data_IF_974420408264
#
_entry.id   IF_974420408264
#
_cell.length_a   1.000
_cell.length_b   1.000
_cell.length_c   1.000
_cell.angle_alpha   90.00
_cell.angle_beta   90.00
_cell.angle_gamma   90.00
#
_symmetry.space_group_name_H-M   'P 1'
#
loop_
_entity.id
_entity.type
_entity.pdbx_description
1 polymer ?
#
# COMPACT_ATOMS: atom_id res chain seq x y z
N UNK A 1 18.31 -21.41 -2.81
CA UNK A 1 17.12 -21.25 -2.32
C UNK A 1 17.17 -19.49 -2.60
N UNK A 2 16.35 -18.39 -3.64
CA UNK A 2 16.79 -17.32 -4.07
C UNK A 2 15.66 -16.75 -3.13
N UNK A 3 15.59 -15.81 -2.06
CA UNK A 3 14.68 -14.23 -1.57
C UNK A 3 14.69 -13.41 -2.45
N UNK A 4 13.43 -12.96 -3.00
CA UNK A 4 13.28 -11.64 -3.41
C UNK A 4 11.99 -11.27 -2.30
N UNK A 5 12.33 -9.59 -2.55
CA UNK A 5 11.35 -8.58 -2.10
C UNK A 5 9.84 -8.74 -2.45
N UNK A 6 9.32 -7.86 -2.68
CA UNK A 6 7.61 -8.04 -3.05
C UNK A 6 7.89 -7.45 -4.35
N UNK A 7 7.04 -8.41 -5.17
CA UNK A 7 7.38 -7.92 -7.14
C UNK A 7 6.11 -7.36 -7.52
N UNK A 8 4.95 -6.97 -6.24
CA UNK A 8 3.67 -6.31 -6.40
C UNK A 8 4.16 -4.86 -7.28
N UNK A 9 3.05 -4.14 -8.30
CA UNK A 9 3.38 -3.42 -8.52
C UNK A 9 2.65 -2.07 -7.17
N UNK A 10 3.14 -1.26 -6.87
CA UNK A 10 3.51 -0.04 -5.92
C UNK A 10 3.53 1.31 -6.26
N UNK A 11 3.06 1.40 -7.78
CA UNK A 11 2.79 2.93 -8.40
C UNK A 11 1.56 3.87 -8.15
N UNK A 12 1.98 4.13 -6.82
CA UNK A 12 0.86 5.43 -5.75
C UNK A 12 1.43 7.02 -6.09
N UNK A 13 2.69 6.90 -6.20
CA UNK A 13 2.97 8.16 -5.98
C UNK A 13 3.35 8.88 -7.70
N UNK A 14 4.11 8.19 -8.40
CA UNK A 14 4.35 8.12 -9.84
C UNK A 14 5.43 9.02 -9.58
N UNK A 15 6.78 8.25 -8.45
CA UNK A 15 7.82 9.25 -8.18
C UNK A 15 9.02 8.25 -7.57
N UNK A 16 9.61 8.39 -7.09
CA UNK A 16 10.93 7.77 -6.42
C UNK A 16 10.48 6.99 -5.29
N UNK A 17 9.26 7.53 -4.29
CA UNK A 17 8.57 6.77 -3.32
C UNK A 17 8.28 5.72 -3.98
N UNK A 18 7.73 5.69 -4.47
CA UNK A 18 7.48 4.28 -4.90
C UNK A 18 8.21 2.83 -5.18
N UNK A 19 9.27 3.53 -5.35
CA UNK A 19 10.06 2.03 -5.14
C UNK A 19 10.08 1.24 -3.43
N UNK A 20 9.85 1.75 -2.77
CA UNK A 20 9.22 1.02 -1.78
C UNK A 20 8.20 -0.09 -1.87
N UNK A 21 8.33 -1.42 -1.91
CA UNK A 21 7.98 -2.68 -2.27
C UNK A 21 6.79 -3.23 -1.07
N UNK A 22 6.75 -2.44 -0.13
CA UNK A 22 5.54 -2.46 0.89
C UNK A 22 4.51 -2.09 1.00
N UNK A 23 4.24 -0.89 0.03
CA UNK A 23 3.43 -0.04 -0.14
C UNK A 23 2.54 -0.76 -1.39
N UNK A 24 1.91 -1.79 -1.57
CA UNK A 24 1.34 -1.98 -3.01
C UNK A 24 0.43 -1.65 -3.62
N UNK A 25 0.22 -0.97 -4.85
CA UNK A 25 -1.55 -0.14 -5.35
C UNK A 25 -1.85 -1.48 -5.54
N UNK A 26 -1.28 -2.77 -5.83
CA UNK A 26 -2.80 -3.93 -6.28
C UNK A 26 -1.29 -5.11 -5.19
N UNK A 27 -1.93 -5.52 -4.28
CA UNK A 27 -1.45 -7.50 -4.09
C UNK A 27 -1.01 -8.51 -4.85
N UNK A 28 -1.84 -8.20 -6.02
CA UNK A 28 -1.96 -9.69 -6.87
C UNK A 28 -1.24 -8.85 -8.19
N UNK A 29 -1.35 -7.71 -8.77
CA UNK A 29 -0.56 -7.04 -10.05
C UNK A 29 1.02 -6.67 -9.63
N UNK A 30 1.50 -7.24 -10.93
CA UNK A 30 3.57 -7.14 -10.90
C UNK A 30 3.27 -5.95 -10.56
N UNK A 31 4.88 -5.54 -10.71
CA UNK A 31 4.96 -3.89 -11.32
C UNK A 31 5.85 -3.92 -12.37
N UNK A 32 5.84 -2.55 -12.91
CA UNK A 32 5.89 -2.66 -14.69
C UNK A 32 7.40 -2.71 -14.57
N UNK A 33 8.30 -2.51 -13.52
CA UNK A 33 9.66 -2.45 -13.64
C UNK A 33 10.02 -3.68 -13.83
N UNK A 34 9.55 -4.98 -13.58
CA UNK A 34 10.15 -6.15 -13.68
C UNK A 34 10.23 -6.85 -15.27
N UNK A 35 9.08 -5.97 -16.17
CA UNK A 35 9.13 -6.21 -17.35
C UNK A 35 10.13 -6.52 -18.38
N UNK A 36 10.46 -7.66 -19.03
CA UNK A 36 11.58 -7.76 -19.83
C UNK A 36 10.87 -7.20 -21.29
N UNK A 37 11.72 -5.87 -21.91
CA UNK A 37 11.01 -5.43 -22.74
C UNK A 37 11.64 -6.42 -24.39
N UNK A 38 12.73 -6.94 -23.67
CA UNK A 38 13.27 -7.71 -25.13
C UNK A 38 12.88 -9.19 -25.45
N UNK A 39 11.78 -9.65 -24.36
CA UNK A 39 11.41 -10.83 -24.88
C UNK A 39 10.09 -10.79 -24.79
N UNK A 40 8.94 -9.18 -25.23
CA UNK A 40 7.88 -9.42 -25.95
C UNK A 40 7.53 -9.02 -27.40
N UNK A 41 8.77 -8.36 -27.95
CA UNK A 41 8.85 -7.96 -29.32
C UNK A 41 10.18 -9.11 -30.29
N UNK A 42 9.75 -9.09 -31.25
CA UNK A 42 10.40 -9.59 -32.33
C UNK A 42 11.04 -8.21 -33.49
N UNK A 43 10.59 -7.30 -33.02
CA UNK A 43 10.55 -5.86 -34.01
C UNK A 43 12.11 -5.17 -33.81
N UNK A 44 13.03 -5.20 -34.93
CA UNK A 44 14.11 -5.00 -34.90
C UNK A 44 14.80 -2.98 -34.35
N UNK A 45 13.56 -2.50 -34.67
CA UNK A 45 13.79 -1.27 -34.90
C UNK A 45 13.36 -0.91 -33.11
N UNK A 46 11.91 -1.19 -32.41
CA UNK A 46 12.13 -1.45 -31.41
C UNK A 46 13.11 -2.32 -30.24
N UNK A 47 13.88 -2.91 -30.75
CA UNK A 47 15.27 -3.88 -29.99
C UNK A 47 16.19 -3.11 -30.21
N UNK A 48 16.40 -2.83 -31.34
CA UNK A 48 17.32 -1.66 -31.38
C UNK A 48 17.28 -0.29 -30.34
N UNK A 49 16.20 0.17 -29.80
CA UNK A 49 15.49 1.44 -28.96
C UNK A 49 15.88 0.99 -27.67
N UNK A 50 15.33 -0.44 -27.22
CA UNK A 50 15.07 -0.97 -26.27
C UNK A 50 17.16 -1.09 -25.73
N UNK A 51 18.27 -1.94 -26.93
CA UNK A 51 19.72 -1.31 -26.70
C UNK A 51 19.85 -0.30 -26.25
N UNK A 52 19.67 0.87 -27.44
CA UNK A 52 20.29 2.09 -26.88
C UNK A 52 19.81 2.28 -25.73
N UNK A 53 18.73 2.38 -25.11
CA UNK A 53 18.26 2.72 -23.75
C UNK A 53 18.61 2.06 -22.39
N UNK A 54 18.83 0.87 -23.11
CA UNK A 54 19.32 -0.07 -21.63
C UNK A 54 20.76 0.49 -21.41
N UNK A 55 21.77 0.61 -22.56
CA UNK A 55 23.18 1.33 -22.65
C UNK A 55 23.02 2.57 -21.89
N UNK A 56 22.41 3.29 -22.20
CA UNK A 56 22.53 4.40 -21.46
C UNK A 56 21.81 4.93 -19.92
N UNK A 57 21.04 3.73 -19.77
CA UNK A 57 20.72 3.48 -18.07
C UNK A 57 21.31 2.70 -17.58
N UNK A 58 22.09 1.58 -17.84
CA UNK A 58 22.87 1.25 -17.10
C UNK A 58 24.21 1.77 -16.87
N UNK A 59 24.60 2.84 -17.62
CA UNK A 59 26.02 3.21 -17.10
C UNK A 59 25.20 4.01 -15.58
N UNK A 60 24.61 4.28 -15.06
CA UNK A 60 24.73 5.15 -14.26
C UNK A 60 25.09 4.48 -13.04
N UNK A 61 25.34 5.15 -12.00
CA UNK A 61 25.68 4.35 -10.72
C UNK A 61 24.58 3.87 -10.00
N UNK A 62 23.77 4.24 -9.91
CA UNK A 62 22.54 4.34 -9.20
C UNK A 62 20.87 3.91 -10.36
N UNK A 63 20.22 3.14 -10.06
CA UNK A 63 18.52 3.00 -10.87
C UNK A 63 18.08 4.49 -10.40
N UNK A 64 18.26 4.74 -11.79
CA UNK A 64 17.03 6.34 -12.04
C UNK A 64 15.61 5.07 -12.11
N UNK A 65 14.80 5.16 -10.84
CA UNK A 65 13.29 4.41 -11.31
C UNK A 65 12.44 5.27 -11.92
N UNK A 66 12.54 6.35 -11.91
CA UNK A 66 11.41 7.17 -12.75
C UNK A 66 11.62 6.89 -14.26
N UNK A 67 12.78 7.47 -14.70
CA UNK A 67 13.52 6.96 -16.10
C UNK A 67 13.19 5.85 -16.57
N UNK A 68 13.11 4.87 -16.06
CA UNK A 68 13.45 3.46 -16.43
C UNK A 68 11.79 3.13 -16.61
N UNK A 69 11.17 3.34 -15.66
CA UNK A 69 9.76 2.96 -15.53
C UNK A 69 8.79 3.80 -16.99
N UNK A 70 9.41 5.33 -17.48
CA UNK A 70 8.71 5.56 -18.38
C UNK A 70 8.87 4.96 -19.80
N UNK A 71 10.68 4.54 -19.38
CA UNK A 71 10.95 3.81 -21.07
C UNK A 71 10.39 2.99 -21.32
N UNK A 72 10.25 1.90 -19.78
CA UNK A 72 9.51 0.81 -20.18
C UNK A 72 7.96 0.83 -20.60
N UNK A 73 6.98 1.90 -19.88
CA UNK A 73 6.06 2.37 -20.15
C UNK A 73 5.83 2.71 -21.81
N UNK A 74 6.42 3.69 -22.25
CA UNK A 74 6.85 3.70 -23.56
C UNK A 74 7.11 2.80 -24.75
N UNK A 75 8.10 2.28 -24.28
CA UNK A 75 8.38 0.94 -25.63
C UNK A 75 7.79 -0.13 -25.13
N UNK A 76 7.05 -0.73 -23.92
CA UNK A 76 5.89 -1.93 -23.83
C UNK A 76 4.39 -0.84 -24.79
N UNK A 77 3.85 0.22 -24.79
CA UNK A 77 3.35 0.60 -25.20
C UNK A 77 3.32 0.46 -27.20
N UNK A 78 4.32 0.46 -27.53
CA UNK A 78 4.91 0.34 -28.68
C UNK A 78 4.34 -1.11 -29.27
N UNK A 79 5.12 -1.97 -28.14
CA UNK A 79 4.67 -3.15 -28.63
C UNK A 79 3.29 -3.77 -28.34
N UNK A 80 2.99 -3.00 -27.80
CA UNK A 80 1.53 -3.35 -27.23
C UNK A 80 0.54 -2.64 -29.00
N UNK A 81 1.06 -1.61 -29.25
CA UNK A 81 0.47 -1.12 -30.64
C UNK A 81 0.82 -2.21 -31.63
N UNK A 82 1.55 -2.84 -31.64
CA UNK A 82 1.70 -4.31 -32.75
C UNK A 82 1.18 -5.52 -32.34
N UNK A 83 1.65 -5.74 -31.34
CA UNK A 83 0.70 -7.26 -30.99
C UNK A 83 -0.49 -7.36 -30.48
N UNK A 84 -0.98 -5.83 -29.97
CA UNK A 84 -2.50 -5.92 -29.49
C UNK A 84 -2.46 -7.40 -28.50
N UNK A 85 -3.89 -8.13 -28.06
CA UNK A 85 -4.22 -9.19 -27.47
C UNK A 85 -4.20 -10.39 -28.01
N UNK A 86 -3.32 -10.59 -29.52
CA UNK A 86 -3.32 -11.72 -30.15
C UNK A 86 -2.64 -12.98 -29.83
N UNK A 87 -2.05 -13.11 -28.31
CA UNK A 87 -0.78 -13.38 -27.83
C UNK A 87 -1.60 -14.52 -27.45
N UNK A 88 -1.07 -16.59 -28.03
CA UNK A 88 -1.43 -17.21 -27.15
C UNK A 88 -1.71 -17.38 -25.90
N UNK A 89 -3.13 -17.84 -25.48
CA UNK A 89 -3.00 -18.19 -23.91
C UNK A 89 -3.67 -16.65 -23.07
N UNK A 90 -3.65 -15.52 -23.98
CA UNK A 90 -3.93 -13.88 -23.44
C UNK A 90 -5.29 -13.86 -22.78
N UNK A 91 -6.67 -14.84 -23.39
CA UNK A 91 -7.76 -14.68 -23.72
C UNK A 91 -8.32 -15.51 -21.68
N UNK A 92 -7.04 -16.51 -22.23
CA UNK A 92 -7.07 -17.51 -21.12
C UNK A 92 -6.59 -17.33 -19.63
N UNK A 93 -5.48 -16.64 -19.70
CA UNK A 93 -5.08 -16.03 -18.27
C UNK A 93 -5.99 -14.82 -18.05
N UNK A 94 -6.39 -14.01 -19.03
CA UNK A 94 -7.42 -12.58 -18.62
C UNK A 94 -8.90 -13.65 -18.20
N UNK A 95 -9.36 -14.61 -18.34
CA UNK A 95 -10.23 -15.21 -17.84
C UNK A 95 -9.80 -16.11 -16.61
N UNK A 96 -9.18 -16.67 -16.15
CA UNK A 96 -8.45 -16.73 -15.06
C UNK A 96 -7.77 -15.94 -14.07
N UNK A 97 -7.59 -14.82 -14.26
CA UNK A 97 -7.23 -13.58 -13.48
C UNK A 97 -8.28 -12.59 -13.32
N UNK A 98 -9.35 -13.25 -14.14
CA UNK A 98 -10.49 -11.78 -14.08
C UNK A 98 -11.06 -11.16 -13.17
N UNK A 99 -10.93 -11.54 -11.98
CA UNK A 99 -11.24 -11.13 -10.48
C UNK A 99 -10.68 -10.20 -9.96
N UNK A 100 -9.12 -10.06 -10.37
CA UNK A 100 -8.20 -9.13 -9.68
C UNK A 100 -7.92 -8.56 -11.04
N UNK A 101 -7.50 -8.57 -12.14
CA UNK A 101 -7.08 -8.63 -13.25
C UNK A 101 -7.93 -6.92 -14.20
N UNK A 102 -9.46 -7.11 -14.27
CA UNK A 102 -9.96 -6.16 -14.26
C UNK A 102 -9.88 -5.21 -13.63
N UNK A 103 -10.32 -5.12 -12.42
CA UNK A 103 -10.55 -4.12 -11.30
C UNK A 103 -9.24 -3.37 -11.39
N UNK A 104 -8.39 -4.01 -11.47
CA UNK A 104 -6.59 -3.85 -11.73
C UNK A 104 -6.48 -3.03 -12.85
N UNK A 105 -6.82 -3.46 -14.33
CA UNK A 105 -6.43 -2.46 -15.38
C UNK A 105 -7.57 -1.02 -15.51
N UNK A 106 -8.65 -1.23 -15.02
CA UNK A 106 -9.58 -0.29 -15.21
C UNK A 106 -9.29 0.41 -13.85
N UNK A 107 -8.37 0.42 -12.55
CA UNK A 107 -7.99 1.26 -11.91
C UNK A 107 -7.20 2.33 -11.79
N UNK A 108 -6.05 1.46 -12.83
CA UNK A 108 -4.64 2.18 -13.54
C UNK A 108 -4.87 2.53 -14.92
N UNK A 109 -6.20 3.13 -15.09
CA UNK A 109 -6.66 3.42 -16.19
C UNK A 109 -7.10 4.36 -16.08
N UNK A 110 -7.91 4.81 -14.72
CA UNK A 110 -8.55 5.67 -14.22
C UNK A 110 -7.69 6.81 -13.46
N UNK A 111 -6.74 5.87 -12.44
CA UNK A 111 -5.99 6.56 -11.26
C UNK A 111 -4.59 6.97 -11.82
N UNK A 112 -4.62 8.40 -12.26
CA UNK A 112 -2.66 8.87 -13.43
C UNK A 112 -2.33 9.73 -12.24
N UNK A 113 -2.51 9.97 -11.37
CA UNK A 113 -1.36 10.76 -10.23
C UNK A 113 -2.33 10.74 -8.99
N UNK A 114 -1.50 10.83 -7.38
CA UNK A 114 -2.15 11.18 -6.31
C UNK A 114 -3.22 12.04 -6.22
N UNK A 115 -2.90 13.27 -7.25
CA UNK A 115 -3.91 14.19 -7.12
C UNK A 115 -5.32 13.80 -8.09
N UNK A 116 -5.39 12.39 -8.88
CA UNK A 116 -6.36 12.04 -8.97
C UNK A 116 -7.23 11.67 -8.54
N UNK A 117 -8.95 12.00 -8.39
CA UNK A 117 -9.65 11.54 -7.40
C UNK A 117 -9.94 9.94 -7.33
N UNK A 118 -10.15 9.15 -6.35
CA UNK A 118 -10.58 7.77 -6.55
C UNK A 118 -12.16 7.59 -7.69
N UNK A 119 -12.29 7.14 -8.42
CA UNK A 119 -13.09 6.68 -8.84
C UNK A 119 -14.17 6.64 -7.79
N UNK A 120 -15.59 6.46 -7.92
CA UNK A 120 -16.84 5.84 -7.05
C UNK A 120 -15.93 4.13 -6.99
N UNK A 121 -16.74 3.69 -5.52
CA UNK A 121 -16.58 2.76 -5.68
C UNK A 121 -17.34 1.58 -6.27
N UNK A 122 -17.51 0.46 -7.45
CA UNK A 122 -18.55 -0.29 -7.87
C UNK A 122 -19.31 -1.07 -7.06
N UNK A 123 -20.97 -1.15 -7.06
CA UNK A 123 -21.62 -1.75 -6.57
C UNK A 123 -21.09 -3.02 -6.32
N UNK A 124 -20.98 -3.68 -7.81
CA UNK A 124 -20.60 -5.21 -8.27
C UNK A 124 -19.87 -5.29 -8.75
N UNK A 125 -18.97 -6.46 -9.41
CA UNK A 125 -18.48 -7.06 -10.86
C UNK A 125 -18.67 -6.40 -11.75
N UNK A 126 -20.19 -6.44 -12.13
CA UNK A 126 -20.45 -5.87 -13.70
C UNK A 126 -20.25 -4.36 -13.82
N UNK A 127 -20.65 -3.45 -12.72
CA UNK A 127 -20.29 -2.49 -13.04
C UNK A 127 -18.97 -2.10 -13.41
N UNK A 128 -17.88 -2.69 -12.45
CA UNK A 128 -16.43 -2.40 -13.43
C UNK A 128 -16.06 -3.60 -14.43
N UNK A 129 -17.03 -4.09 -14.70
CA UNK A 129 -16.60 -5.00 -16.61
C UNK A 129 -17.10 -3.93 -17.08
N UNK A 130 -18.19 -3.07 -17.17
CA UNK A 130 -18.36 -2.03 -17.93
C UNK A 130 -17.83 -1.20 -17.76
N UNK A 131 -17.03 -0.05 -16.81
CA UNK A 131 -16.08 0.32 -16.85
C UNK A 131 -14.64 0.24 -18.00
N UNK A 132 -14.43 -1.63 -17.37
CA UNK A 132 -13.49 -1.97 -18.62
C UNK A 132 -13.55 -1.59 -19.84
N UNK A 133 -14.66 -1.91 -20.41
CA UNK A 133 -14.82 -2.08 -21.80
C UNK A 133 -15.17 -0.54 -22.02
N UNK A 134 -16.12 0.57 -21.55
CA UNK A 134 -15.54 1.90 -21.48
C UNK A 134 -14.07 2.61 -22.09
N UNK A 135 -13.47 1.76 -21.27
CA UNK A 135 -11.85 2.12 -21.28
C UNK A 135 -11.09 0.74 -22.34
N UNK A 136 -11.53 -0.04 -22.98
CA UNK A 136 -11.27 -1.07 -23.65
C UNK A 136 -9.56 -1.40 -23.93
N UNK A 137 -9.30 -0.54 -24.65
CA UNK A 137 -7.78 -0.03 -25.12
C UNK A 137 -6.98 -0.23 -24.15
N UNK A 138 -7.25 0.93 -23.16
CA UNK A 138 -5.99 0.95 -22.16
C UNK A 138 -6.08 0.43 -21.05
N UNK A 139 -6.90 -0.71 -20.86
CA UNK A 139 -7.62 -1.54 -19.78
C UNK A 139 -6.96 -2.72 -20.49
N UNK A 140 -6.97 -3.08 -21.66
CA UNK A 140 -6.22 -4.40 -22.76
C UNK A 140 -4.63 -4.25 -22.31
N UNK A 141 -4.27 -2.89 -22.72
CA UNK A 141 -2.66 -2.58 -22.53
C UNK A 141 -2.25 -3.40 -21.15
N UNK A 142 -2.93 -2.43 -19.81
CA UNK A 142 -2.47 -3.37 -18.66
C UNK A 142 -2.65 -4.60 -18.88
N UNK A 143 -4.12 -5.03 -19.04
CA UNK A 143 -3.46 -6.46 -19.19
C UNK A 143 -2.40 -7.54 -19.49
N UNK A 144 -2.23 -6.49 -21.00
CA UNK A 144 -0.91 -7.26 -21.91
C UNK A 144 0.58 -6.62 -20.76
N UNK A 145 0.21 -6.30 -20.47
CA UNK A 145 1.68 -6.20 -19.48
C UNK A 145 1.66 -6.89 -18.35
N UNK A 146 0.11 -7.12 -17.47
CA UNK A 146 0.20 -8.33 -16.51
C UNK A 146 0.57 -9.70 -17.03
N UNK A 147 0.02 -10.03 -18.55
CA UNK A 147 0.19 -11.21 -19.14
C UNK A 147 1.64 -11.44 -19.30
N UNK A 148 2.29 -10.93 -19.86
CA UNK A 148 3.31 -10.70 -20.25
C UNK A 148 4.57 -10.89 -18.97
N UNK A 149 4.42 -10.19 -18.28
CA UNK A 149 5.28 -10.35 -16.44
C UNK A 149 4.73 -11.60 -15.72
N UNK A 150 3.36 -11.80 -15.77
CA UNK A 150 2.86 -13.40 -15.46
C UNK A 150 3.68 -14.68 -16.29
N UNK A 151 4.02 -14.64 -17.55
CA UNK A 151 5.11 -15.56 -17.95
C UNK A 151 6.66 -15.81 -18.20
N UNK A 152 7.05 -14.31 -17.96
CA UNK A 152 8.10 -14.52 -17.35
C UNK A 152 8.27 -14.81 -16.19
N UNK A 153 7.95 -14.41 -14.74
CA UNK A 153 7.60 -14.68 -13.19
C UNK A 153 7.86 -16.39 -13.77
N UNK A 154 6.74 -16.94 -14.00
CA UNK A 154 6.62 -18.31 -14.33
C UNK A 154 7.81 -19.06 -14.86
N UNK A 155 8.15 -18.73 -15.95
CA UNK A 155 9.02 -19.00 -17.06
C UNK A 155 10.20 -19.05 -15.50
N UNK A 156 10.69 -17.93 -15.04
CA UNK A 156 11.78 -18.04 -13.78
C UNK A 156 11.76 -19.20 -13.09
N UNK A 157 10.23 -19.41 -12.21
CA UNK A 157 10.15 -20.05 -10.96
C UNK A 157 10.28 -21.26 -11.66
N UNK A 158 9.82 -22.09 -12.82
CA UNK A 158 10.19 -23.23 -13.51
C UNK A 158 11.30 -23.22 -13.71
N UNK A 159 12.06 -22.72 -13.99
CA UNK A 159 13.96 -22.40 -14.15
C UNK A 159 14.23 -22.83 -13.39
N UNK A 160 14.23 -22.40 -12.25
CA UNK A 160 14.35 -22.27 -11.00
C UNK A 160 14.34 -23.66 -10.57
N UNK A 161 13.40 -24.27 -10.24
CA UNK A 161 12.90 -25.71 -9.84
C UNK A 161 13.69 -26.31 -10.49
N UNK A 162 13.21 -26.63 -11.85
CA UNK A 162 13.76 -27.47 -12.83
C UNK A 162 15.55 -27.61 -12.12
N UNK A 163 16.17 -26.37 -11.46
CA UNK A 163 17.50 -26.83 -10.86
C UNK A 163 17.45 -26.64 -9.47
N UNK A 164 16.52 -27.05 -9.19
CA UNK A 164 16.53 -27.35 -7.36
C UNK A 164 16.66 -26.31 -6.56
N UNK A 165 16.70 -25.35 -7.56
CA UNK A 165 15.97 -23.70 -6.68
C UNK A 165 15.10 -23.37 -6.38
N UNK A 166 14.69 -22.93 -5.01
CA UNK A 166 13.66 -22.85 -4.42
C UNK A 166 13.68 -21.30 -4.53
N UNK A 167 12.10 -20.61 -5.07
CA UNK A 167 12.06 -18.88 -4.87
C UNK A 167 11.24 -18.90 -4.00
N UNK A 168 11.52 -18.03 -3.07
CA UNK A 168 11.01 -17.77 -1.63
C UNK A 168 10.67 -16.22 -1.92
N UNK A 169 9.16 -16.07 -2.11
CA UNK A 169 8.47 -14.64 -2.47
C UNK A 169 8.67 -13.94 -0.88
N UNK A 170 7.55 -12.58 -1.31
CA UNK A 170 7.94 -11.70 0.38
C UNK A 170 6.19 -11.08 -0.13
N UNK A 171 5.30 -11.06 1.07
CA UNK A 171 3.80 -10.74 1.18
C UNK A 171 3.89 -9.24 2.25
N UNK A 172 3.82 -8.03 1.45
CA UNK A 172 3.76 -7.40 2.85
C UNK A 172 2.36 -7.26 3.68
N UNK A 173 2.12 -6.56 5.07
CA UNK A 173 1.27 -7.32 5.63
C UNK A 173 -0.14 -6.06 5.32
N UNK A 174 0.90 -5.16 4.32
CA UNK A 174 -0.15 -3.65 4.46
C UNK A 174 -0.60 -3.67 2.91
N UNK A 175 -1.53 -2.89 2.48
CA UNK A 175 -1.69 -2.67 1.28
C UNK A 175 -2.06 -1.12 1.41
N UNK A 176 -1.96 0.02 0.22
CA UNK A 176 -1.91 1.28 0.04
C UNK A 176 -3.23 1.56 0.11
N UNK A 177 -3.71 2.80 1.38
CA UNK A 177 -5.08 3.54 1.17
C UNK A 177 -5.56 3.53 -0.30
N UNK A 178 -4.92 4.10 -1.33
CA UNK A 178 -5.18 4.00 -2.23
C UNK A 178 -4.62 2.95 -3.63
N UNK A 179 -5.27 1.56 -2.76
CA UNK A 179 -5.04 0.48 -3.90
C UNK A 179 -6.18 0.19 -4.23
N UNK A 180 -6.18 -0.53 -5.55
CA UNK A 180 -7.15 -0.97 -5.92
C UNK A 180 -7.90 -2.06 -5.51
N UNK A 181 -7.88 -2.87 -4.17
CA UNK A 181 -8.28 -3.65 -2.95
C UNK A 181 -8.97 -2.60 -2.35
N UNK A 182 -8.49 -1.53 -1.67
CA UNK A 182 -9.05 -0.52 -0.95
C UNK A 182 -10.46 0.25 -1.75
N UNK A 183 -9.95 0.62 -2.97
CA UNK A 183 -11.13 0.89 -3.94
C UNK A 183 -12.17 -0.09 -4.25
N UNK A 184 -12.06 -1.40 -4.49
CA UNK A 184 -13.04 -2.52 -4.82
C UNK A 184 -14.08 -2.93 -3.38
N UNK A 185 -12.88 -3.05 -2.04
CA UNK A 185 -13.52 -3.81 -1.52
C UNK A 185 -13.38 -2.92 0.09
N UNK A 186 -14.03 -1.70 0.23
CA UNK A 186 -13.11 -0.84 1.40
C UNK A 186 -14.20 -0.92 2.47
N UNK A 187 -14.99 -1.91 2.48
CA UNK A 187 -15.48 -2.85 3.73
C UNK A 187 -14.55 -4.14 4.50
N UNK A 188 -13.01 -4.49 3.79
CA UNK A 188 -12.69 -5.04 4.43
C UNK A 188 -11.35 -4.34 4.75
N UNK A 189 -11.41 -3.51 5.01
CA UNK A 189 -10.40 -2.04 5.55
C UNK A 189 -11.02 -1.34 6.19
N UNK A 190 -10.50 -0.49 7.70
CA UNK A 190 -10.87 0.40 8.19
C UNK A 190 -9.65 1.54 7.40
N UNK A 191 -10.20 2.36 6.90
CA UNK A 191 -9.58 3.34 6.22
C UNK A 191 -9.14 4.52 6.91
N UNK A 192 -10.27 4.75 7.94
CA UNK A 192 -10.81 6.03 9.09
C UNK A 192 -9.18 5.19 10.08
N UNK A 193 -8.35 4.63 9.70
CA UNK A 193 -6.94 3.90 10.89
C UNK A 193 -6.42 3.30 9.91
N UNK A 194 -4.81 3.70 10.32
CA UNK A 194 -3.57 2.89 9.97
C UNK A 194 -2.72 2.18 10.65
N UNK A 195 -2.02 1.53 10.38
CA UNK A 195 -1.39 0.79 10.33
C UNK A 195 0.32 0.77 11.15
N UNK A 196 0.93 0.64 11.93
CA UNK A 196 1.99 1.03 12.59
C UNK A 196 2.72 0.17 13.81
N UNK A 197 4.18 0.92 14.61
CA UNK A 197 4.19 0.00 15.41
C UNK A 197 4.14 0.87 16.89
N UNK A 198 4.28 0.87 18.00
CA UNK A 198 4.43 1.55 18.92
C UNK A 198 5.88 1.95 19.00
N UNK A 199 5.96 3.01 20.06
CA UNK A 199 7.48 3.49 20.30
C UNK A 199 8.09 1.97 21.38
N UNK A 200 8.98 1.75 20.89
CA UNK A 200 10.15 0.83 21.80
C UNK A 200 11.61 1.40 21.73
N UNK A 201 11.98 0.31 22.14
CA UNK A 201 13.42 0.64 22.93
C UNK A 201 14.65 1.11 21.46
N UNK A 202 14.51 0.65 20.41
CA UNK A 202 15.30 0.90 19.38
C UNK A 202 14.96 1.96 18.99
N UNK A 203 13.66 2.23 18.41
CA UNK A 203 13.05 3.49 18.52
C UNK A 203 12.68 4.63 19.91
N UNK A 204 13.24 4.86 20.09
CA UNK A 204 12.70 5.51 20.98
C UNK A 204 12.48 7.32 20.72
N UNK A 205 11.08 7.08 20.98
CA UNK A 205 10.31 8.15 20.59
C UNK A 205 8.74 7.94 19.87
N UNK A 206 8.11 8.57 19.19
CA UNK A 206 7.15 8.78 18.36
C UNK A 206 6.53 7.48 18.40
N UNK A 207 7.17 6.81 17.97
CA UNK A 207 6.94 5.00 17.41
C UNK A 207 6.81 5.55 15.97
N UNK A 208 6.16 4.47 15.11
CA UNK A 208 5.91 4.41 13.43
C UNK A 208 4.42 4.79 13.10
N UNK A 209 3.81 5.83 12.43
CA UNK A 209 3.00 5.33 11.42
C UNK A 209 3.58 4.43 10.00
N UNK A 210 2.93 3.57 9.26
CA UNK A 210 3.19 2.83 8.19
C UNK A 210 2.17 3.48 7.55
N UNK A 211 1.21 4.10 7.61
CA UNK A 211 0.02 4.58 7.28
C UNK A 211 -0.49 3.84 6.23
N UNK A 212 -0.71 2.37 5.91
CA UNK A 212 -1.65 1.32 5.74
C UNK A 212 -2.73 1.54 6.31
N UNK A 213 -4.06 1.26 5.73
CA UNK A 213 -5.27 1.26 6.38
C UNK A 213 -5.11 -0.44 7.21
N UNK A 214 -5.90 -1.06 8.64
CA UNK A 214 -6.13 -1.55 9.23
C UNK A 214 -6.71 -2.69 8.79
N UNK A 215 -6.78 -4.00 8.36
CA UNK A 215 -8.02 -5.00 8.23
C UNK A 215 -9.34 -5.18 9.21
N UNK A 216 -10.05 -5.15 8.55
CA UNK A 216 -11.71 -5.37 8.92
C UNK A 216 -11.91 -7.30 9.60
N UNK A 217 -10.91 -7.48 10.10
CA UNK A 217 -11.00 -8.79 10.46
C UNK A 217 -12.22 -9.59 10.50
N UNK A 218 -13.38 -8.90 11.37
CA UNK A 218 -15.08 -9.56 11.51
C UNK A 218 -15.22 -9.80 9.81
N UNK A 219 -15.64 -8.35 8.85
CA UNK A 219 -16.22 -8.65 7.77
C UNK A 219 -15.48 -9.82 7.12
N UNK A 220 -14.37 -9.97 7.21
CA UNK A 220 -13.34 -10.89 6.49
C UNK A 220 -13.70 -12.05 6.54
N UNK A 221 -14.08 -12.75 7.56
CA UNK A 221 -14.60 -13.91 8.43
C UNK A 221 -15.67 -14.51 7.81
N UNK A 222 -16.58 -13.31 7.43
CA UNK A 222 -18.12 -13.66 7.04
C UNK A 222 -17.91 -14.26 5.48
N UNK A 223 -17.26 -14.06 4.98
CA UNK A 223 -16.64 -15.21 3.91
C UNK A 223 -15.47 -16.03 4.09
N UNK A 224 -15.38 -16.92 5.06
CA UNK A 224 -14.36 -17.72 5.56
C UNK A 224 -13.04 -16.74 5.09
N UNK A 225 -12.00 -15.74 5.03
CA UNK A 225 -11.26 -15.02 4.40
C UNK A 225 -10.87 -15.29 2.79
N UNK A 226 -12.06 -15.14 2.20
CA UNK A 226 -11.91 -15.25 0.50
C UNK A 226 -10.85 -14.72 -0.12
N UNK A 227 -10.73 -13.15 0.51
CA UNK A 227 -9.87 -12.64 -0.13
C UNK A 227 -8.54 -12.69 0.37
N UNK A 228 -8.14 -13.22 1.42
CA UNK A 228 -7.09 -13.61 2.17
C UNK A 228 -5.98 -14.71 1.58
N UNK A 229 -7.03 -15.37 1.21
CA UNK A 229 -7.31 -16.67 0.68
C UNK A 229 -6.65 -16.60 -1.00
N UNK A 230 -7.22 -15.88 -1.50
CA UNK A 230 -6.97 -15.38 -2.99
C UNK A 230 -5.38 -14.64 -2.97
N UNK A 231 -5.21 -14.10 -1.89
CA UNK A 231 -4.30 -13.26 -2.32
C UNK A 231 -2.91 -14.28 -2.07
N UNK A 232 -2.92 -15.46 -1.01
CA UNK A 232 -2.13 -16.35 -0.85
C UNK A 232 -2.07 -17.12 -2.17
N UNK A 233 -3.12 -18.30 -2.81
CA UNK A 233 -3.51 -18.92 -4.08
C UNK A 233 -2.50 -18.26 -5.03
N UNK A 234 -2.85 -16.42 -5.24
CA UNK A 234 -2.32 -16.36 -6.23
C UNK A 234 -0.61 -15.94 -6.54
N UNK A 235 -0.30 -16.09 -5.47
CA UNK A 235 1.58 -15.51 -4.96
C UNK A 235 2.07 -17.12 -5.20
N UNK A 236 0.85 -18.63 -4.81
CA UNK A 236 1.84 -19.98 -4.51
C UNK A 236 1.71 -20.39 -6.29
N UNK A 237 1.49 -20.03 -7.09
CA UNK A 237 2.12 -19.99 -8.65
C UNK A 237 3.43 -19.92 -8.71
N UNK A 238 3.94 -19.11 -8.01
CA UNK A 238 5.67 -18.31 -8.51
C UNK A 238 6.11 -18.91 -7.88
N UNK A 239 5.95 -19.04 -6.84
CA UNK A 239 6.66 -19.22 -5.23
C UNK A 239 6.59 -20.21 -4.45
N UNK A 240 8.06 -20.93 -4.51
CA UNK A 240 7.88 -22.17 -3.66
C UNK A 240 7.81 -21.89 -2.00
N UNK A 241 7.58 -21.11 -1.41
CA UNK A 241 7.78 -20.53 -0.24
C UNK A 241 7.10 -19.08 -0.45
N UNK A 242 6.66 -18.69 0.93
CA UNK A 242 7.14 -17.23 1.15
C UNK A 242 7.52 -16.61 2.69
N UNK A 243 7.61 -15.57 2.68
CA UNK A 243 7.82 -14.46 3.98
C UNK A 243 6.32 -13.98 3.94
N UNK A 244 6.01 -13.92 5.00
CA UNK A 244 4.32 -12.90 5.13
C UNK A 244 5.34 -11.73 6.32
N UNK A 245 5.53 -10.69 6.12
CA UNK A 245 6.01 -9.68 6.76
C UNK A 245 4.84 -9.44 8.16
N UNK A 246 5.24 -8.94 8.70
CA UNK A 246 4.78 -8.46 10.16
C UNK A 246 3.87 -9.54 10.96
N UNK A 247 3.88 -10.87 10.30
CA UNK A 247 3.00 -11.88 10.87
C UNK A 247 2.10 -11.63 12.11
N UNK A 248 2.89 -11.51 12.86
CA UNK A 248 2.49 -10.67 14.46
C UNK A 248 1.23 -9.91 14.20
N UNK A 249 0.98 -9.18 12.69
CA UNK A 249 -0.25 -8.48 12.61
C UNK A 249 -1.71 -9.26 12.47
N UNK A 250 -1.30 -10.69 11.91
CA UNK A 250 -2.45 -11.69 12.17
C UNK A 250 -3.01 -12.07 13.36
N UNK A 251 -2.11 -12.00 14.51
CA UNK A 251 -2.33 -11.74 15.87
C UNK A 251 -3.13 -10.47 16.96
N UNK A 252 -2.11 -9.83 16.24
CA UNK A 252 -2.87 -8.19 16.65
C UNK A 252 -1.90 -7.03 16.14
N UNK A 253 -2.63 -5.94 15.64
CA UNK A 253 -1.85 -5.07 14.85
C UNK A 253 -2.16 -3.68 15.47
N UNK A 254 -0.86 -2.75 15.80
CA UNK A 254 -0.80 -1.36 16.27
C UNK A 254 -1.94 -0.63 14.98
N UNK A 255 -3.11 -0.20 15.73
CA UNK A 255 -4.03 0.63 14.88
C UNK A 255 -4.19 2.16 15.26
N UNK A 256 -3.11 3.03 14.53
CA UNK A 256 -3.58 4.39 14.64
C UNK A 256 -4.70 5.15 14.18
N UNK A 257 -5.37 5.94 14.45
CA UNK A 257 -6.57 6.67 14.23
C UNK A 257 -6.00 7.07 12.82
N UNK A 258 -6.92 8.02 12.10
CA UNK A 258 -6.80 8.92 10.85
C UNK A 258 -6.74 10.19 11.96
N UNK A 259 -5.55 11.06 11.08
CA UNK A 259 -5.10 12.68 10.87
C UNK A 259 -3.74 12.39 12.26
N UNK A 260 -3.46 11.35 12.88
CA UNK A 260 -2.20 10.83 13.58
C UNK A 260 -1.12 10.73 12.43
N UNK A 261 0.13 12.00 12.56
CA UNK A 261 0.90 11.28 12.07
C UNK A 261 2.19 10.07 12.49
N UNK A 262 2.60 10.20 13.61
CA UNK A 262 3.22 9.59 14.68
C UNK A 262 2.64 8.49 15.25
N UNK A 263 2.90 7.02 15.38
CA UNK A 263 2.91 5.98 16.09
C UNK A 263 2.12 5.89 17.53
N UNK A 264 2.09 7.05 18.53
CA UNK A 264 2.32 7.24 19.82
C UNK A 264 0.85 6.87 20.26
N UNK A 265 -0.15 7.44 19.59
CA UNK A 265 -1.68 7.54 20.16
C UNK A 265 -2.69 6.42 19.39
N UNK A 266 -1.55 5.57 19.17
CA UNK A 266 -2.20 3.60 18.65
C UNK A 266 -2.87 2.65 19.51
N UNK A 267 -3.25 1.95 19.04
CA UNK A 267 -3.10 0.44 20.19
C UNK A 267 -3.36 -0.47 19.45
N UNK A 268 -3.01 -1.97 20.53
CA UNK A 268 -3.13 -2.98 19.54
C UNK A 268 -4.45 -3.37 19.20
N UNK A 269 -4.80 -3.72 18.07
CA UNK A 269 -5.94 -4.55 17.68
C UNK A 269 -6.25 -5.99 17.49
N UNK A 270 -6.53 -6.91 17.64
CA UNK A 270 -7.48 -7.03 19.16
C UNK A 270 -6.69 -6.49 19.92
N UNK A 271 -6.89 -5.72 21.46
CA UNK A 271 -7.01 -4.93 22.68
C UNK A 271 -7.42 -6.02 23.68
N UNK A 272 -6.94 -6.05 24.93
CA UNK A 272 -7.93 -6.65 25.95
C UNK A 272 -7.59 -5.20 26.48
N UNK A 273 -9.33 -4.62 26.91
CA UNK A 273 -8.89 -3.57 27.63
C UNK A 273 -9.13 -3.81 28.69
N UNK A 274 -8.64 -2.87 29.93
CA UNK A 274 -8.22 -2.63 31.00
C UNK A 274 -10.16 -1.75 31.70
N UNK A 275 -10.83 -2.22 32.17
CA UNK A 275 -11.86 -1.31 32.67
C UNK A 275 -11.65 0.27 33.71
N UNK A 276 -11.88 0.73 34.02
CA UNK A 276 -12.01 1.98 35.30
C UNK A 276 -11.96 1.66 36.34
N UNK A 277 -13.21 0.85 36.66
CA UNK A 277 -13.01 0.14 37.98
C UNK A 277 -12.07 -0.96 38.25
N UNK A 278 -11.67 -1.25 37.45
CA UNK A 278 -9.80 -2.41 37.87
C UNK A 278 -8.70 -1.56 38.14
N UNK A 279 -8.54 -0.83 36.83
CA UNK A 279 -7.69 0.86 37.56
C UNK A 279 -7.80 1.31 38.52
N UNK A 280 -8.55 1.79 39.19
CA UNK A 280 -9.10 1.88 40.37
C UNK A 280 -9.09 1.23 41.56
N UNK A 281 -9.26 -0.54 41.44
CA UNK A 281 -8.61 -1.83 42.48
C UNK A 281 -7.37 -1.42 42.79
N UNK A 282 -6.47 -1.20 41.47
CA UNK A 282 -5.27 -1.29 41.57
C UNK A 282 -4.89 -0.33 42.13
N UNK A 283 -5.52 0.94 42.56
CA UNK A 283 -4.78 1.91 43.07
C UNK A 283 -4.65 3.42 42.07
N UNK A 284 -5.60 3.39 40.94
CA UNK A 284 -5.26 4.26 39.61
C UNK A 284 -6.04 5.04 39.47
N UNK A 285 -6.74 6.04 40.13
CA UNK A 285 -7.59 7.06 40.78
C UNK A 285 -7.70 8.01 39.41
N UNK A 286 -6.81 8.51 39.35
CA UNK A 286 -6.71 9.65 38.12
C UNK A 286 -6.55 9.51 36.87
N UNK A 287 -7.55 8.53 36.29
CA UNK A 287 -7.53 8.20 34.74
C UNK A 287 -7.68 9.32 33.93
N UNK A 288 -8.32 10.01 34.21
CA UNK A 288 -8.43 11.47 33.22
C UNK A 288 -7.23 11.98 33.03
N UNK A 289 -6.49 12.70 34.21
CA UNK A 289 -5.24 12.87 33.82
C UNK A 289 -4.31 11.84 33.08
N UNK A 290 -4.32 10.58 33.12
CA UNK A 290 -3.53 10.15 33.03
C UNK A 290 -3.73 9.69 30.96
N UNK A 291 -4.90 9.89 30.42
CA UNK A 291 -5.60 9.27 29.24
C UNK A 291 -5.74 10.47 28.63
N UNK A 292 -5.69 12.11 29.35
CA UNK A 292 -5.51 13.44 28.30
C UNK A 292 -3.78 14.12 28.42
N UNK A 293 -3.88 14.74 27.78
CA UNK A 293 -2.40 15.89 27.28
C UNK A 293 -2.41 17.03 28.78
N UNK A 294 -2.21 16.67 29.90
CA UNK A 294 -1.43 17.92 30.45
C UNK A 294 -1.04 18.99 30.50
N UNK A 295 -1.20 19.87 29.73
CA UNK A 295 -1.19 21.33 29.27
C UNK A 295 -1.33 22.07 30.19
N UNK A 296 0.03 22.75 30.69
CA UNK A 296 0.15 23.93 31.71
C UNK A 296 0.67 25.23 31.42
N UNK A 297 0.22 26.04 32.15
CA UNK A 297 0.71 27.30 31.83
C UNK A 297 2.42 27.64 31.76
N UNK A 298 3.16 27.00 32.77
CA UNK A 298 4.76 26.36 33.16
C UNK A 298 5.24 25.95 31.85
N UNK A 299 4.64 24.94 31.15
CA UNK A 299 4.86 24.38 30.06
C UNK A 299 4.84 24.91 28.84
N UNK A 300 3.70 25.65 28.65
CA UNK A 300 3.53 26.24 27.41
C UNK A 300 4.36 27.64 27.56
N UNK A 301 5.17 28.07 28.43
CA UNK A 301 6.29 29.43 28.27
C UNK A 301 7.30 28.47 28.12
N UNK A 302 7.73 27.55 28.70
CA UNK A 302 8.91 26.80 28.50
C UNK A 302 9.20 26.44 27.11
N UNK A 303 8.16 25.87 26.40
CA UNK A 303 8.10 25.06 25.26
C UNK A 303 7.98 26.61 23.84
N UNK A 304 6.90 27.55 24.26
CA UNK A 304 7.09 28.56 23.60
C UNK A 304 7.29 29.92 23.58
N UNK A 305 7.90 30.17 24.60
CA UNK A 305 8.44 31.38 25.39
C UNK A 305 7.45 32.69 24.41
N UNK A 306 7.87 33.58 23.95
CA UNK A 306 6.58 34.52 22.84
C UNK A 306 5.96 34.01 22.32
N UNK A 307 6.11 33.04 21.92
CA UNK A 307 4.37 32.47 21.06
C UNK A 307 3.69 32.36 22.07
N UNK A 308 3.62 32.02 23.29
CA UNK A 308 3.10 31.13 23.91
C UNK A 308 1.94 31.51 23.57
N UNK A 309 1.14 32.83 23.53
CA UNK A 309 -0.19 33.72 23.61
C UNK A 309 -0.35 33.45 22.09
N UNK A 310 0.47 33.30 21.22
CA UNK A 310 -0.28 33.07 19.65
C UNK A 310 -0.64 31.57 19.72
N UNK A 311 -0.12 30.63 20.44
CA UNK A 311 -0.16 29.19 20.86
C UNK A 311 -1.52 28.54 21.45
N UNK A 312 -1.70 29.36 22.84
CA UNK A 312 -3.08 29.23 23.39
C UNK A 312 -4.23 29.96 22.31
N UNK A 313 -4.27 31.35 21.80
CA UNK A 313 -5.25 31.53 21.12
C UNK A 313 -5.24 30.71 19.75
N UNK A 314 -4.34 29.99 19.10
CA UNK A 314 -4.72 29.36 17.92
C UNK A 314 -5.14 27.87 18.37
N UNK A 315 -4.66 27.15 18.74
CA UNK A 315 -4.83 25.43 19.65
C UNK A 315 -5.18 25.35 20.85
N UNK A 316 -5.80 26.41 21.58
CA UNK A 316 -5.86 25.68 23.04
C UNK A 316 -7.07 26.35 23.43
N UNK A 317 -7.98 25.80 24.72
CA UNK A 317 -8.85 25.99 25.22
C UNK A 317 -8.42 25.81 26.98
N UNK A 318 -8.65 27.04 27.52
CA UNK A 318 -8.62 27.61 28.50
C UNK A 318 -9.31 26.75 29.26
N UNK A 319 -9.50 25.40 30.41
CA UNK A 319 -10.25 25.18 31.35
C UNK A 319 -10.43 25.88 32.43
N UNK A 320 -9.67 27.35 32.65
CA UNK A 320 -9.79 28.60 33.82
C UNK A 320 -9.50 27.92 35.13
N UNK A 321 -8.51 26.78 34.98
CA UNK A 321 -8.12 26.39 36.37
C UNK A 321 -6.41 25.55 36.10
N UNK A 322 -5.79 26.94 35.03
CA UNK A 322 -4.77 26.86 34.88
C UNK A 322 -4.18 25.92 33.79
N UNK A 323 -4.92 24.57 33.09
CA UNK A 323 -4.61 24.05 32.40
C UNK A 323 -5.43 24.13 31.16
N UNK A 324 -5.10 23.84 29.75
CA UNK A 324 -5.43 23.85 28.75
C UNK A 324 -5.69 22.16 28.34
N UNK A 325 -7.13 22.25 26.77
CA UNK A 325 -7.30 21.32 26.25
C UNK A 325 -6.59 22.10 24.69
N UNK A 326 -6.29 20.93 24.02
CA UNK A 326 -6.12 21.27 22.14
C UNK A 326 -7.93 21.62 21.95
N UNK A 327 -8.10 22.55 21.17
CA UNK A 327 -9.25 23.02 20.35
C UNK A 327 -9.94 21.76 19.70
N UNK A 328 -11.33 20.78 19.53
CA UNK A 328 -11.27 19.97 18.48
C UNK A 328 -11.26 19.86 17.36
N UNK A 329 -10.83 20.89 16.52
CA UNK A 329 -10.03 20.54 14.95
C UNK A 329 -8.50 20.86 15.35
N UNK A 330 -7.87 20.98 16.35
CA UNK A 330 -6.53 20.15 16.32
C UNK A 330 -6.01 19.21 17.27
N UNK A 331 -7.37 18.12 17.50
CA UNK A 331 -6.76 17.42 18.47
C UNK A 331 -5.90 16.10 17.54
N UNK A 332 -5.65 16.16 16.22
CA UNK A 332 -4.74 15.41 15.68
C UNK A 332 -3.17 16.18 15.42
N UNK A 333 -2.02 15.58 15.19
CA UNK A 333 -0.75 16.06 14.60
C UNK A 333 -1.10 16.78 13.51
N UNK A 334 -1.37 15.90 12.34
CA UNK A 334 -2.35 15.96 11.15
C UNK A 334 -3.06 17.73 11.06
N UNK A 335 -4.05 17.53 11.87
CA UNK A 335 -4.72 19.06 11.84
C UNK A 335 -4.17 20.50 12.48
N UNK A 336 -2.85 20.07 13.07
CA UNK A 336 -2.27 21.15 13.58
C UNK A 336 -1.26 21.67 12.44
N UNK A 337 -0.96 20.65 11.53
CA UNK A 337 0.18 20.88 10.48
C UNK A 337 -0.75 21.42 9.21
N UNK A 338 -1.71 21.50 8.69
CA UNK A 338 -2.55 21.77 7.57
C UNK A 338 -3.01 23.12 8.21
#
# INVERSE_FOLDING_TARGET
LIQTLPVNDTTVYFTWRDTYPYNPNSVQAFHLLYLRLSAITEDKEILAEIAQQSERLNKLAQIDYEEVLRVKEEISRKVFAKVGTTQKGFDEFKNTAKTWLIPYCVYRTLVKSVDTPLPPTPKDFAEVEKMYEEHKEECDYYAFVQYNLHLQLKEASEYATNNKVALKGDLPIGVSKRSVECWMHPDLFHLDKSTGAPPDYFSAGEGQNWGFPTYNWENMAKDDYAWWKGRLSQMAQYFSAYRIDHILGFFRIWSIPAGHRTGLLGRFNPDWPISRQELEGYGIYDTDRLSYPYIRDHTLNALFGSERDFVVSKFLVDNYNGTYNLKPEYQTEGAILE
#
